data_IF_675792206552
#
_entry.id   IF_675792206552
#
_cell.length_a   1.000
_cell.length_b   1.000
_cell.length_c   1.000
_cell.angle_alpha   90.00
_cell.angle_beta   90.00
_cell.angle_gamma   90.00
#
_symmetry.space_group_name_H-M   'P 1'
#
loop_
_entity.id
_entity.type
_entity.pdbx_description
1 polymer ?
#
# COMPACT_ATOMS: atom_id res chain seq x y z
N UNK A 1 -46.26 2.76 20.07
CA UNK A 1 -44.57 3.50 20.93
C UNK A 1 -43.51 2.23 20.73
N UNK A 2 -43.29 2.51 19.36
CA UNK A 2 -41.89 1.10 19.12
C UNK A 2 -40.84 1.61 19.77
N UNK A 3 -40.58 0.91 20.52
CA UNK A 3 -39.07 0.49 21.18
C UNK A 3 -37.90 -0.17 20.11
N UNK A 4 -37.58 1.13 19.40
CA UNK A 4 -36.80 0.27 18.12
C UNK A 4 -35.29 -0.37 19.59
N UNK A 5 -35.77 -1.84 19.46
CA UNK A 5 -34.46 -2.74 20.45
C UNK A 5 -33.47 -2.86 19.13
N UNK A 6 -32.53 -1.95 19.54
CA UNK A 6 -31.13 -2.47 18.71
C UNK A 6 -30.24 -3.21 19.37
N UNK A 7 -30.34 -4.28 19.11
CA UNK A 7 -29.65 -5.71 19.46
C UNK A 7 -28.08 -5.26 19.61
N UNK A 8 -27.71 -5.38 20.20
CA UNK A 8 -25.67 -4.31 20.35
C UNK A 8 -25.47 -6.00 19.46
N UNK A 9 -24.58 -5.95 18.65
CA UNK A 9 -24.27 -6.33 17.84
C UNK A 9 -22.58 -7.02 18.64
N UNK A 10 -22.42 -8.05 19.15
CA UNK A 10 -21.60 -8.45 20.07
C UNK A 10 -20.36 -8.69 18.88
N UNK A 11 -18.86 -7.49 19.83
CA UNK A 11 -17.79 -7.77 18.38
C UNK A 11 -17.57 -8.82 19.07
N UNK A 12 -16.83 -9.34 17.82
CA UNK A 12 -16.25 -11.05 18.01
C UNK A 12 -14.60 -11.06 18.53
N UNK A 13 -14.34 -11.77 19.30
CA UNK A 13 -13.14 -11.77 20.46
C UNK A 13 -12.41 -13.02 19.92
N UNK A 14 -10.82 -12.59 20.34
CA UNK A 14 -10.19 -13.35 19.93
C UNK A 14 -8.77 -13.71 20.70
N UNK A 15 -8.70 -14.73 21.47
CA UNK A 15 -7.44 -14.89 22.22
C UNK A 15 -6.27 -15.18 21.80
N UNK A 16 -5.09 -14.06 21.71
CA UNK A 16 -3.98 -14.16 20.97
C UNK A 16 -2.64 -14.16 22.01
N UNK A 17 -1.71 -14.72 22.08
CA UNK A 17 -0.46 -15.22 22.67
C UNK A 17 0.44 -14.16 22.46
N UNK A 18 0.52 -13.12 23.27
CA UNK A 18 1.54 -12.12 22.87
C UNK A 18 3.43 -12.48 23.44
N UNK A 19 4.25 -12.22 22.84
CA UNK A 19 5.86 -11.64 23.66
C UNK A 19 5.53 -11.07 24.77
N UNK A 20 6.47 -10.93 25.62
CA UNK A 20 6.61 -9.73 26.44
C UNK A 20 7.16 -8.77 26.03
N UNK A 21 7.89 -8.32 24.71
CA UNK A 21 8.19 -7.02 24.26
C UNK A 21 6.77 -6.88 23.68
N UNK A 22 5.69 -7.65 22.95
CA UNK A 22 4.25 -6.83 22.53
C UNK A 22 3.70 -6.22 23.46
N UNK A 23 4.15 -6.84 24.71
CA UNK A 23 2.56 -6.31 25.79
C UNK A 23 3.58 -5.15 26.18
N UNK A 24 5.03 -5.36 26.66
CA UNK A 24 5.16 -3.45 27.15
C UNK A 24 4.86 -2.52 26.33
N UNK A 25 5.33 -2.74 24.51
CA UNK A 25 4.75 -2.04 23.55
C UNK A 25 3.02 -1.27 23.82
N UNK A 26 2.08 -2.29 23.77
CA UNK A 26 1.11 -2.33 23.94
C UNK A 26 0.72 -1.81 25.25
N UNK A 27 1.06 -2.20 26.58
CA UNK A 27 0.78 -1.22 27.56
C UNK A 27 1.40 -0.02 27.44
N UNK A 28 2.65 0.55 26.97
CA UNK A 28 2.90 1.87 27.38
C UNK A 28 2.43 3.09 26.02
N UNK A 29 2.11 2.11 24.95
CA UNK A 29 1.11 2.89 23.99
C UNK A 29 -0.27 3.17 24.46
N UNK A 30 -1.04 2.29 25.75
CA UNK A 30 -2.14 2.88 26.48
C UNK A 30 -1.86 3.56 28.15
N UNK A 31 -0.95 3.39 28.62
CA UNK A 31 -0.25 3.90 29.41
C UNK A 31 -0.07 5.82 29.03
N UNK A 32 0.10 5.65 27.77
CA UNK A 32 0.72 7.04 27.29
C UNK A 32 -1.00 7.95 26.87
N UNK A 33 -1.70 7.22 26.87
CA UNK A 33 -2.94 7.88 26.26
C UNK A 33 -3.46 7.38 24.90
N UNK A 34 -2.70 6.93 23.82
CA UNK A 34 -2.38 7.08 22.20
C UNK A 34 -4.02 6.30 22.05
N UNK A 35 -4.13 5.25 22.76
CA UNK A 35 -4.94 4.33 22.55
C UNK A 35 -5.69 3.88 24.19
N UNK A 36 -7.07 3.73 23.63
CA UNK A 36 -7.76 3.74 24.97
C UNK A 36 -7.43 2.10 25.68
N UNK A 37 -7.10 0.91 25.17
CA UNK A 37 -6.94 -0.74 25.11
C UNK A 37 -6.09 -1.16 24.25
N UNK A 38 -5.79 -2.18 24.20
CA UNK A 38 -5.00 -3.48 23.94
C UNK A 38 -5.72 -3.75 22.51
N UNK A 39 -7.32 -3.95 22.44
CA UNK A 39 -7.94 -4.28 21.02
C UNK A 39 -7.79 -3.01 20.20
N UNK A 40 -7.81 -1.93 20.79
CA UNK A 40 -7.59 -0.54 19.96
C UNK A 40 -6.03 -0.81 19.30
N UNK A 41 -4.78 -0.89 19.89
CA UNK A 41 -3.57 -1.43 18.68
C UNK A 41 -3.65 -2.57 18.14
N UNK A 42 -4.50 -3.48 18.47
CA UNK A 42 -4.22 -4.72 17.89
C UNK A 42 -5.12 -4.52 16.61
N UNK A 43 -5.96 -4.12 16.72
CA UNK A 43 -7.10 -3.52 15.68
C UNK A 43 -6.52 -2.47 14.38
N UNK A 44 -5.49 -1.34 15.08
CA UNK A 44 -4.65 -0.65 14.48
C UNK A 44 -3.76 -1.29 13.72
N UNK A 45 -2.98 -1.97 14.07
CA UNK A 45 -2.13 -3.24 13.58
C UNK A 45 -2.51 -3.79 12.85
N UNK A 46 -3.70 -4.35 12.70
CA UNK A 46 -4.19 -4.97 11.33
C UNK A 46 -4.62 -4.34 10.45
N UNK A 47 -5.43 -2.86 10.65
CA UNK A 47 -5.44 -2.46 9.65
C UNK A 47 -3.72 -2.01 8.73
N UNK A 48 -2.48 -1.93 9.52
CA UNK A 48 -1.90 -1.49 8.60
C UNK A 48 -1.10 -3.14 7.68
N UNK A 49 -1.24 -4.05 8.49
CA UNK A 49 -1.16 -5.22 7.68
C UNK A 49 -2.04 -5.28 6.18
N UNK A 50 -3.26 -5.33 6.33
CA UNK A 50 -4.32 -4.97 5.61
C UNK A 50 -4.06 -3.89 4.58
N UNK A 51 -3.60 -2.66 4.79
CA UNK A 51 -2.95 -1.87 4.16
C UNK A 51 -1.81 -2.12 2.81
N UNK A 52 -0.84 -3.10 4.15
CA UNK A 52 0.19 -3.44 3.02
C UNK A 52 0.31 -4.14 2.00
N UNK A 53 -0.74 -5.45 2.31
CA UNK A 53 -1.15 -6.57 1.66
C UNK A 53 -2.01 -5.50 0.37
N UNK A 54 -2.97 -4.82 0.46
CA UNK A 54 -3.80 -3.99 -0.37
C UNK A 54 -3.00 -3.01 -1.53
N UNK A 55 -1.68 -2.74 -0.40
CA UNK A 55 -0.46 -2.02 -1.39
C UNK A 55 0.22 -2.93 -2.66
N UNK A 56 0.65 -4.20 -2.27
CA UNK A 56 1.56 -5.45 -2.01
C UNK A 56 0.41 -5.98 -4.03
N UNK A 57 -0.75 -5.93 -3.74
CA UNK A 57 -1.66 -6.10 -4.32
C UNK A 57 -1.79 -5.02 -6.14
N UNK A 58 -1.88 -4.11 -5.73
CA UNK A 58 -2.16 -3.19 -6.46
C UNK A 58 -0.48 -3.11 -6.96
N UNK A 59 0.32 -3.45 -6.66
CA UNK A 59 1.72 -2.77 -7.01
C UNK A 59 1.93 -4.05 -8.23
N UNK A 60 1.53 -5.23 -7.60
CA UNK A 60 1.31 -6.65 -8.30
C UNK A 60 0.64 -6.05 -9.73
N UNK A 61 -0.54 -5.31 -9.64
CA UNK A 61 -1.51 -5.30 -10.36
C UNK A 61 -1.08 -4.56 -11.57
N UNK A 62 -0.31 -3.51 -11.08
CA UNK A 62 0.25 -2.62 -11.91
C UNK A 62 1.03 -2.70 -13.11
N UNK A 63 2.27 -3.60 -12.08
CA UNK A 63 3.69 -4.36 -13.03
C UNK A 63 2.96 -5.24 -13.97
N UNK A 64 2.12 -6.37 -13.59
CA UNK A 64 1.76 -6.92 -14.90
C UNK A 64 1.15 -6.42 -16.23
N UNK A 65 0.17 -5.53 -15.86
CA UNK A 65 -0.56 -4.59 -16.76
C UNK A 65 0.48 -3.72 -17.69
N UNK A 66 1.63 -3.33 -16.93
CA UNK A 66 2.56 -2.62 -17.80
C UNK A 66 3.71 -3.76 -18.28
N UNK A 67 4.01 -4.82 -18.24
CA UNK A 67 4.56 -5.54 -18.96
C UNK A 67 3.60 -5.97 -19.72
N UNK A 68 2.40 -6.39 -19.64
CA UNK A 68 1.41 -6.98 -20.68
C UNK A 68 1.21 -5.93 -21.93
N UNK A 69 1.18 -4.31 -21.51
CA UNK A 69 1.76 -2.93 -22.73
C UNK A 69 2.67 -3.24 -23.29
N UNK A 70 4.14 -3.70 -22.74
CA UNK A 70 4.96 -3.87 -23.22
C UNK A 70 5.40 -4.95 -24.06
N UNK A 71 4.98 -5.85 -23.66
CA UNK A 71 5.11 -6.45 -24.78
C UNK A 71 4.45 -6.75 -25.86
N UNK A 72 3.34 -6.42 -25.65
CA UNK A 72 2.67 -5.94 -26.86
C UNK A 72 2.90 -4.81 -28.05
N UNK A 73 3.58 -3.78 -27.23
CA UNK A 73 4.15 -2.83 -27.41
C UNK A 73 5.50 -3.25 -28.51
N UNK A 74 6.47 -4.45 -27.88
CA UNK A 74 6.96 -4.97 -28.63
C UNK A 74 6.74 -5.87 -30.22
N UNK A 75 5.38 -6.79 -29.70
CA UNK A 75 5.29 -7.57 -30.87
C UNK A 75 4.53 -6.66 -31.64
N UNK A 76 3.75 -5.46 -31.62
CA UNK A 76 3.40 -4.58 -32.98
C UNK A 76 4.81 -3.13 -33.25
N UNK A 77 6.16 -3.97 -32.81
CA UNK A 77 6.83 -2.92 -33.25
C UNK A 77 6.99 -1.21 -33.11
N UNK A 78 6.67 -1.09 -31.59
CA UNK A 78 6.58 0.06 -30.93
C UNK A 78 7.09 0.11 -30.33
N UNK A 79 8.59 0.02 -30.67
CA UNK A 79 9.64 0.29 -29.70
C UNK A 79 10.97 1.15 -30.36
N UNK A 80 11.85 1.49 -29.79
CA UNK A 80 13.57 1.86 -30.22
C UNK A 80 14.52 1.36 -29.53
N UNK A 81 15.10 1.00 -31.03
CA UNK A 81 16.63 0.21 -30.54
C UNK A 81 17.71 1.72 -30.04
N UNK A 82 18.29 1.80 -28.71
CA UNK A 82 19.05 2.28 -28.66
C UNK A 82 20.15 1.63 -28.22
N UNK A 83 21.15 1.85 -28.49
CA UNK A 83 22.31 1.60 -28.29
C UNK A 83 23.24 1.87 -27.06
N UNK A 84 24.42 0.85 -25.95
CA UNK A 84 24.32 1.17 -25.18
C UNK A 84 24.98 2.58 -24.96
N UNK A 85 25.98 3.10 -25.54
CA UNK A 85 26.91 4.38 -25.47
C UNK A 85 25.77 5.33 -25.79
N UNK A 86 24.67 5.36 -26.32
CA UNK A 86 23.50 6.64 -26.67
C UNK A 86 22.77 6.48 -25.25
N UNK A 87 22.39 5.50 -24.48
CA UNK A 87 21.45 5.08 -23.81
C UNK A 87 21.17 6.13 -22.74
N UNK A 88 22.06 6.67 -21.75
CA UNK A 88 22.50 8.02 -21.04
C UNK A 88 21.86 9.11 -21.27
N UNK A 89 22.54 9.42 -22.04
CA UNK A 89 21.66 10.83 -23.26
C UNK A 89 20.70 10.53 -23.99
N UNK A 90 19.81 9.48 -24.03
CA UNK A 90 18.30 8.85 -24.75
C UNK A 90 17.53 9.14 -23.27
N UNK A 91 17.86 8.45 -22.14
CA UNK A 91 17.35 8.61 -20.93
C UNK A 91 17.17 10.37 -20.16
N UNK A 92 18.60 10.59 -20.54
CA UNK A 92 18.13 12.20 -19.51
C UNK A 92 17.29 13.02 -20.94
N UNK A 93 17.59 12.74 -22.47
CA UNK A 93 16.19 13.35 -23.28
C UNK A 93 14.99 12.90 -22.59
N UNK A 94 14.04 12.32 -22.03
CA UNK A 94 13.06 11.66 -22.31
C UNK A 94 12.61 12.29 -20.62
N UNK A 95 13.56 12.42 -19.59
CA UNK A 95 13.36 12.74 -18.48
C UNK A 95 13.38 14.68 -18.65
N UNK A 96 14.06 15.09 -19.25
CA UNK A 96 13.75 16.67 -19.61
C UNK A 96 12.26 17.10 -20.29
N UNK A 97 11.90 16.20 -21.09
CA UNK A 97 10.66 16.02 -22.12
C UNK A 97 9.24 15.79 -20.52
N UNK A 98 9.79 14.94 -20.07
CA UNK A 98 8.81 14.79 -18.98
C UNK A 98 8.67 15.86 -18.12
N UNK A 99 9.58 16.32 -17.57
CA UNK A 99 9.77 17.87 -16.87
C UNK A 99 8.92 18.68 -17.52
N UNK A 100 9.30 19.13 -18.37
CA UNK A 100 8.34 20.22 -19.23
C UNK A 100 6.78 19.99 -19.32
N UNK A 101 6.59 19.16 -19.36
CA UNK A 101 5.29 18.88 -19.78
C UNK A 101 4.30 18.65 -18.25
N UNK A 102 5.26 18.41 -17.40
CA UNK A 102 4.28 18.40 -15.68
C UNK A 102 4.58 19.84 -16.13
N UNK A 103 5.36 20.80 -16.20
CA UNK A 103 5.57 22.31 -15.41
C UNK A 103 4.46 22.89 -16.78
N UNK A 104 3.42 22.70 -17.61
CA UNK A 104 2.33 22.91 -18.09
C UNK A 104 0.93 22.54 -17.61
N UNK A 105 1.13 21.73 -16.95
CA UNK A 105 -0.02 22.02 -15.78
C UNK A 105 -0.57 22.39 -15.24
#
# INVERSE_FOLDING_TARGET
MLLNSFKEIPVPTRNVVLTEHHEEVIEGLVKTGRYQNASEVLRDGLRLVEQREAREKARLAALEEAARIGFRDLEEGRFRDVSNDRLEKFMSGLGRQASVKNAGR
#
